data_IF_635163328698
#
_entry.id   IF_635163328698
#
_cell.length_a   1.000
_cell.length_b   1.000
_cell.length_c   1.000
_cell.angle_alpha   90.00
_cell.angle_beta   90.00
_cell.angle_gamma   90.00
#
_symmetry.space_group_name_H-M   'P 1'
#
loop_
_entity.id
_entity.type
_entity.pdbx_description
1 polymer ?
#
# COMPACT_ATOMS: atom_id res chain seq x y z
N UNK A 1 -0.58 13.56 -6.25
CA UNK A 1 -0.80 12.73 -7.02
C UNK A 1 -0.68 11.53 -6.21
N UNK A 2 0.94 11.67 -5.02
CA UNK A 2 1.61 10.88 -4.36
C UNK A 2 0.79 10.67 -3.35
N UNK A 3 0.53 11.56 -2.24
CA UNK A 3 -0.75 11.58 -1.19
C UNK A 3 -1.84 10.97 -1.19
N UNK A 4 -2.12 10.78 -2.38
CA UNK A 4 -3.62 9.46 -2.84
C UNK A 4 -2.63 8.14 -3.20
N UNK A 5 -2.19 8.02 -3.33
CA UNK A 5 -1.13 6.40 -3.84
C UNK A 5 -0.69 6.15 -2.47
N UNK A 6 -0.29 6.62 -1.81
CA UNK A 6 0.08 6.34 0.00
C UNK A 6 -1.24 6.17 0.98
N UNK A 7 -1.77 6.96 0.68
CA UNK A 7 -3.37 6.88 1.36
C UNK A 7 -3.86 5.52 0.92
N UNK A 8 -3.98 5.31 -0.59
CA UNK A 8 -4.82 3.83 -0.94
C UNK A 8 -3.87 2.98 -0.18
N UNK A 9 -2.47 2.90 -0.25
CA UNK A 9 -1.64 1.79 0.17
C UNK A 9 -1.81 1.52 2.02
N UNK A 10 -1.87 2.69 2.50
CA UNK A 10 -2.16 2.49 4.17
C UNK A 10 -3.50 2.22 4.21
N UNK A 11 -5.06 2.25 3.54
CA UNK A 11 -6.15 1.95 3.44
C UNK A 11 -6.29 0.30 3.22
N UNK A 12 -5.46 0.05 2.32
CA UNK A 12 -5.64 -1.52 1.83
C UNK A 12 -4.44 -2.08 2.16
N UNK A 13 -3.49 -1.74 3.13
CA UNK A 13 -2.44 -2.56 4.43
C UNK A 13 -3.21 -3.24 5.43
N UNK A 14 -3.19 -4.55 5.42
CA UNK A 14 -1.66 -5.10 5.71
C UNK A 14 -1.40 -6.30 4.43
N UNK A 15 -0.36 -6.75 4.76
CA UNK A 15 0.14 -7.49 3.66
C UNK A 15 -0.51 -9.27 4.37
N UNK A 16 -1.47 -9.31 4.50
CA UNK A 16 -2.17 -10.72 5.21
C UNK A 16 -2.31 -11.41 3.90
N UNK A 17 -2.97 -12.44 3.93
CA UNK A 17 -3.60 -13.28 2.96
C UNK A 17 -4.78 -12.36 2.17
N UNK A 18 -4.89 -11.68 2.80
CA UNK A 18 -6.57 -10.43 2.15
C UNK A 18 -6.26 -8.96 2.33
N UNK A 19 -7.16 -8.32 1.49
CA UNK A 19 -6.98 -7.05 1.66
C UNK A 19 -8.03 -6.57 2.51
N UNK A 20 -8.07 -6.19 3.72
CA UNK A 20 -9.42 -5.52 4.35
C UNK A 20 -10.32 -4.66 3.71
N UNK A 21 -9.79 -3.72 2.74
CA UNK A 21 -11.24 -3.38 2.03
C UNK A 21 -11.41 -4.11 1.10
N UNK A 22 -10.55 -4.67 0.64
CA UNK A 22 -11.30 -5.30 -0.91
C UNK A 22 -11.66 -6.13 -0.94
N UNK A 23 -11.06 -7.59 0.44
CA UNK A 23 -11.45 -8.96 0.77
C UNK A 23 -11.04 -9.40 -0.45
N UNK A 24 -9.71 -8.97 -1.47
CA UNK A 24 -9.32 -9.57 -2.28
C UNK A 24 -8.34 -10.46 -1.63
N UNK A 25 -7.50 -11.41 -2.46
CA UNK A 25 -6.14 -11.87 -2.57
C UNK A 25 -5.32 -10.84 -2.49
N UNK A 26 -4.46 -10.45 -1.57
CA UNK A 26 -3.12 -9.52 -1.31
C UNK A 26 -1.89 -9.92 -2.49
N UNK A 27 -1.29 -9.32 -3.27
CA UNK A 27 -1.79 -7.86 -3.90
C UNK A 27 -2.94 -7.45 -4.41
N UNK A 28 -3.80 -6.72 -3.49
CA UNK A 28 -5.22 -6.58 -4.46
C UNK A 28 -5.16 -5.48 -5.55
N UNK A 29 -5.66 -5.04 -6.49
CA UNK A 29 -5.19 -4.31 -7.74
C UNK A 29 -5.37 -2.81 -7.21
N UNK A 30 -6.25 -2.19 -6.52
CA UNK A 30 -5.57 -0.67 -5.87
C UNK A 30 -4.22 -0.40 -5.50
N UNK A 31 -3.49 -1.43 -4.72
CA UNK A 31 -2.34 -1.47 -4.24
C UNK A 31 -1.21 -1.36 -5.47
N UNK A 32 -1.37 -2.46 -6.11
CA UNK A 32 -0.37 -2.79 -7.43
C UNK A 32 -0.60 -1.24 -7.72
N UNK A 33 -2.01 -0.74 -8.75
CA UNK A 33 -1.42 0.92 -9.26
C UNK A 33 -1.18 1.38 -8.37
N UNK A 34 -0.69 1.73 -7.06
CA UNK A 34 -0.24 2.88 -5.90
C UNK A 34 1.10 2.61 -6.17
N UNK A 35 1.63 1.30 -6.34
CA UNK A 35 2.99 1.05 -6.13
C UNK A 35 3.20 0.94 -7.52
N UNK A 36 2.81 0.63 -8.48
CA UNK A 36 2.99 1.56 -9.93
C UNK A 36 3.56 2.62 -10.29
N UNK A 37 2.47 3.75 -9.43
CA UNK A 37 2.47 4.79 -9.77
C UNK A 37 3.95 5.57 -8.83
N UNK A 38 4.21 4.88 -7.71
CA UNK A 38 4.67 5.53 -6.71
C UNK A 38 6.25 5.18 -7.22
N UNK A 39 6.54 3.75 -8.18
CA UNK A 39 7.65 3.65 -8.73
C UNK A 39 7.96 4.37 -9.90
N UNK A 40 7.02 4.97 -10.84
CA UNK A 40 7.41 5.84 -11.72
C UNK A 40 7.43 7.73 -11.22
N UNK A 41 7.10 7.80 -10.09
CA UNK A 41 7.64 8.87 -9.66
C UNK A 41 9.30 9.08 -8.62
N UNK A 42 9.68 7.17 -8.41
CA UNK A 42 10.83 7.41 -8.08
C UNK A 42 10.57 7.24 -6.24
N UNK A 43 9.69 6.61 -5.89
CA UNK A 43 8.84 6.92 -4.67
C UNK A 43 8.37 5.39 -4.39
N UNK A 44 8.76 4.08 -5.36
CA UNK A 44 8.61 2.39 -5.02
C UNK A 44 8.74 2.12 -4.26
N UNK A 45 9.87 2.35 -2.63
CA UNK A 45 10.25 2.20 -1.82
C UNK A 45 9.36 2.57 -0.47
N UNK A 46 8.18 2.66 -0.87
CA UNK A 46 7.56 3.69 0.36
C UNK A 46 6.90 2.66 0.74
N UNK A 47 7.11 2.37 2.42
CA UNK A 47 5.76 2.01 3.24
C UNK A 47 5.09 3.18 4.52
N UNK A 48 3.87 2.64 4.54
CA UNK A 48 3.52 3.19 5.77
C UNK A 48 4.36 3.25 7.15
N UNK A 49 4.27 4.30 7.33
CA UNK A 49 5.07 4.85 8.80
C UNK A 49 4.54 4.05 10.33
N UNK A 50 3.08 3.94 10.08
CA UNK A 50 2.55 3.77 11.46
C UNK A 50 2.43 2.40 11.68
N UNK A 51 2.59 1.61 10.35
CA UNK A 51 2.69 -0.60 9.81
C UNK A 51 4.28 -0.63 10.63
N UNK A 52 5.26 -0.12 10.05
CA UNK A 52 6.76 -0.04 10.22
C UNK A 52 7.09 -0.09 11.79
N UNK A 53 6.11 0.74 12.59
CA UNK A 53 6.69 0.56 14.09
C UNK A 53 5.40 -0.40 14.77
N UNK A 54 4.66 -0.82 14.36
CA UNK A 54 3.97 -2.22 15.11
C UNK A 54 4.74 -3.75 15.04
N UNK A 55 6.27 -3.63 14.97
CA UNK A 55 7.27 -3.88 15.08
C UNK A 55 8.28 -4.16 16.62
N UNK A 56 7.93 -3.47 17.61
CA UNK A 56 8.37 -2.55 18.89
C UNK A 56 7.62 -3.64 19.69
#
# INVERSE_FOLDING_TARGET
MIRSARRIIVEHWPRVDRCPMCGSEWPCRPTGYAYDYLTSVGQGDWAPPEHVLGRQ
#
